data_IF_492276631201
#
_entry.id   IF_492276631201
#
_cell.length_a   1.000
_cell.length_b   1.000
_cell.length_c   1.000
_cell.angle_alpha   90.00
_cell.angle_beta   90.00
_cell.angle_gamma   90.00
#
_symmetry.space_group_name_H-M   'P 1'
#
loop_
_entity.id
_entity.type
_entity.pdbx_description
1 polymer ?
#
# COMPACT_ATOMS: atom_id res chain seq x y z
N UNK A 1 -52.26 -64.64 -27.20
CA UNK A 1 -50.42 -64.47 -27.02
C UNK A 1 -49.90 -63.23 -27.71
N UNK A 2 -49.31 -62.71 -26.32
CA UNK A 2 -49.06 -61.37 -26.55
C UNK A 2 -47.38 -60.91 -27.02
N UNK A 3 -47.51 -60.51 -27.94
CA UNK A 3 -46.34 -60.39 -28.91
C UNK A 3 -45.13 -59.19 -28.21
N UNK A 4 -44.28 -58.78 -27.31
CA UNK A 4 -43.50 -58.60 -26.92
C UNK A 4 -42.35 -57.76 -27.73
N UNK A 5 -42.60 -56.57 -27.89
CA UNK A 5 -41.77 -55.64 -28.76
C UNK A 5 -40.00 -55.00 -27.91
N UNK A 6 -39.33 -55.75 -28.77
CA UNK A 6 -37.68 -55.33 -28.10
C UNK A 6 -37.54 -53.83 -27.75
N UNK A 7 -37.01 -53.50 -26.74
CA UNK A 7 -36.55 -52.16 -26.25
C UNK A 7 -34.97 -52.18 -26.86
N UNK A 8 -34.42 -51.48 -27.68
CA UNK A 8 -33.82 -51.30 -28.06
C UNK A 8 -32.53 -49.79 -27.55
N UNK A 9 -31.91 -50.35 -26.87
CA UNK A 9 -31.13 -49.47 -25.71
C UNK A 9 -30.32 -48.11 -26.62
N UNK A 10 -30.82 -47.08 -26.18
CA UNK A 10 -29.78 -46.25 -26.73
C UNK A 10 -29.14 -45.70 -25.53
N UNK A 11 -27.38 -45.98 -25.65
CA UNK A 11 -26.43 -44.77 -24.84
C UNK A 11 -26.94 -43.63 -24.87
N UNK A 12 -27.67 -43.27 -23.91
CA UNK A 12 -27.05 -41.47 -24.17
C UNK A 12 -25.94 -41.41 -23.45
N UNK A 13 -24.98 -41.04 -24.23
CA UNK A 13 -23.56 -40.84 -23.37
C UNK A 13 -23.67 -39.14 -22.81
N UNK A 14 -23.97 -38.87 -21.65
CA UNK A 14 -23.92 -37.71 -20.51
C UNK A 14 -22.73 -36.98 -20.70
N UNK A 15 -22.34 -36.35 -21.46
CA UNK A 15 -21.46 -35.33 -21.41
C UNK A 15 -21.60 -34.32 -20.17
N UNK A 16 -20.51 -34.82 -19.40
CA UNK A 16 -21.08 -34.02 -18.00
C UNK A 16 -19.58 -32.63 -18.32
N UNK A 17 -19.97 -31.97 -18.76
CA UNK A 17 -19.11 -30.61 -19.01
C UNK A 17 -19.01 -29.66 -17.49
N UNK A 18 -17.92 -29.82 -16.82
CA UNK A 18 -17.14 -29.29 -15.96
C UNK A 18 -17.30 -27.67 -16.29
N UNK A 19 -17.43 -26.96 -16.11
CA UNK A 19 -17.69 -25.12 -16.14
C UNK A 19 -16.49 -25.38 -15.02
N UNK A 20 -15.23 -24.69 -14.97
CA UNK A 20 -14.19 -24.35 -14.09
C UNK A 20 -14.72 -22.56 -14.22
N UNK A 21 -15.29 -22.66 -12.72
CA UNK A 21 -15.47 -21.12 -12.19
C UNK A 21 -14.03 -20.83 -11.94
N UNK A 22 -13.00 -20.49 -13.11
CA UNK A 22 -12.22 -19.56 -12.75
C UNK A 22 -12.46 -18.34 -12.02
N UNK A 23 -12.06 -18.57 -10.22
CA UNK A 23 -11.60 -17.56 -9.45
C UNK A 23 -10.75 -16.56 -9.65
N UNK A 24 -11.21 -15.48 -10.52
CA UNK A 24 -10.41 -14.65 -11.00
C UNK A 24 -10.23 -13.57 -9.81
N UNK A 25 -8.89 -13.79 -9.46
CA UNK A 25 -7.96 -13.21 -7.84
C UNK A 25 -7.35 -11.77 -9.07
N UNK A 26 -8.67 -10.80 -8.66
CA UNK A 26 -8.18 -9.72 -9.14
C UNK A 26 -6.78 -9.09 -8.36
N UNK A 27 -6.32 -9.17 -9.29
CA UNK A 27 -4.48 -8.60 -9.04
C UNK A 27 -5.17 -7.04 -8.71
N UNK A 28 -4.80 -6.51 -7.51
CA UNK A 28 -4.59 -4.96 -7.45
C UNK A 28 -3.86 -4.52 -8.60
N UNK A 29 -4.32 -3.42 -9.13
CA UNK A 29 -4.00 -2.17 -10.53
C UNK A 29 -2.28 -1.75 -9.71
N UNK A 30 -1.75 -2.17 -10.81
CA UNK A 30 0.05 -1.51 -10.66
C UNK A 30 -0.13 -0.11 -9.74
N UNK A 31 0.06 0.42 -8.48
CA UNK A 31 -0.07 1.43 -8.09
C UNK A 31 1.47 2.17 -8.63
N UNK A 32 1.40 3.19 -8.46
CA UNK A 32 2.58 4.30 -9.35
C UNK A 32 3.76 3.92 -7.99
N UNK A 33 5.08 3.41 -8.39
CA UNK A 33 5.89 2.86 -7.64
C UNK A 33 7.07 4.25 -7.95
N UNK A 34 7.30 5.09 -6.98
CA UNK A 34 8.19 6.22 -7.29
C UNK A 34 9.94 5.69 -6.53
N UNK A 35 10.34 6.76 -6.70
CA UNK A 35 11.71 6.25 -6.32
C UNK A 35 12.43 6.15 -4.77
N UNK A 36 13.26 5.41 -4.39
CA UNK A 36 13.41 5.49 -3.07
C UNK A 36 13.79 6.30 -1.79
N UNK A 37 13.24 6.84 -1.43
CA UNK A 37 13.09 7.91 -0.42
C UNK A 37 13.79 7.35 0.95
N UNK A 38 15.20 8.20 1.58
CA UNK A 38 16.09 8.14 2.40
C UNK A 38 17.33 8.21 2.23
N UNK A 39 18.19 7.69 3.19
CA UNK A 39 19.75 7.51 3.30
C UNK A 39 19.83 6.59 2.68
N UNK A 40 21.40 6.39 1.66
CA UNK A 40 21.79 5.32 1.20
C UNK A 40 22.23 3.77 2.52
N UNK A 41 22.02 2.94 2.30
CA UNK A 41 21.69 1.46 3.09
C UNK A 41 23.41 1.53 3.55
N UNK A 42 23.52 1.63 4.53
CA UNK A 42 25.00 1.27 5.48
C UNK A 42 25.09 0.10 5.61
N UNK A 43 26.01 -0.90 5.13
CA UNK A 43 26.24 -2.02 5.69
C UNK A 43 27.22 -2.82 6.79
N UNK A 44 27.21 -1.86 7.78
CA UNK A 44 27.92 -1.69 8.83
C UNK A 44 27.33 -2.68 9.49
N UNK A 45 27.80 -4.10 10.75
CA UNK A 45 27.25 -4.50 11.54
C UNK A 45 27.05 -3.56 12.96
N UNK A 46 25.75 -3.69 13.09
CA UNK A 46 25.12 -2.70 14.09
C UNK A 46 25.03 -3.85 15.00
N UNK A 47 25.81 -3.36 16.27
CA UNK A 47 25.66 -4.06 17.84
C UNK A 47 24.42 -3.26 18.54
N UNK A 48 23.79 -3.80 18.22
CA UNK A 48 22.25 -3.91 18.68
C UNK A 48 21.12 -2.58 18.17
N UNK A 49 20.31 -2.94 17.10
CA UNK A 49 19.60 -2.15 15.72
C UNK A 49 19.20 -1.00 16.49
N UNK A 50 19.87 0.29 16.85
CA UNK A 50 18.91 1.27 16.61
C UNK A 50 18.23 1.82 15.50
N UNK A 51 16.91 1.34 16.27
CA UNK A 51 15.92 1.92 15.33
C UNK A 51 16.16 3.47 14.71
N UNK A 52 15.55 3.49 13.31
CA UNK A 52 15.00 4.74 12.82
C UNK A 52 13.30 5.20 12.74
N UNK A 53 13.43 6.15 12.28
CA UNK A 53 11.90 7.25 12.32
C UNK A 53 11.37 7.65 10.68
N UNK A 54 10.17 6.77 10.38
CA UNK A 54 9.65 7.26 9.86
C UNK A 54 8.66 8.17 10.15
N UNK A 55 8.40 9.56 8.92
CA UNK A 55 7.18 10.34 8.92
C UNK A 55 6.82 10.63 7.29
N UNK A 56 5.72 10.01 7.13
CA UNK A 56 5.02 9.82 6.07
C UNK A 56 3.92 11.75 6.11
N UNK A 57 4.40 12.19 5.44
CA UNK A 57 3.31 13.56 4.93
C UNK A 57 2.37 12.99 3.93
N UNK A 58 1.14 12.52 3.82
CA UNK A 58 0.53 11.67 2.80
C UNK A 58 -0.70 13.14 2.55
N UNK A 59 -1.66 12.73 1.81
CA UNK A 59 -2.32 13.72 1.25
C UNK A 59 -3.32 14.18 2.34
N UNK A 60 -3.92 15.33 2.47
CA UNK A 60 -4.44 15.87 3.31
C UNK A 60 -6.15 14.72 3.35
N UNK A 61 -7.22 14.82 3.96
CA UNK A 61 -8.28 14.06 3.86
C UNK A 61 -8.85 14.95 3.61
N UNK A 62 -9.53 14.66 2.33
CA UNK A 62 -11.06 15.31 1.31
C UNK A 62 -12.70 15.15 2.30
N UNK A 63 -12.75 15.90 3.03
CA UNK A 63 -14.14 15.47 3.20
C UNK A 63 -14.73 16.94 4.25
N UNK A 64 -15.90 16.98 4.70
CA UNK A 64 -16.10 18.02 5.51
C UNK A 64 -15.40 18.35 6.72
N UNK A 65 -15.34 19.48 6.68
CA UNK A 65 -14.37 19.84 8.17
C UNK A 65 -14.90 19.85 9.36
N UNK A 66 -14.54 18.92 10.00
CA UNK A 66 -14.95 18.21 11.26
C UNK A 66 -15.32 19.62 12.39
N UNK A 67 -16.63 20.21 12.61
CA UNK A 67 -17.33 21.17 12.96
C UNK A 67 -16.37 21.37 14.15
N UNK A 68 -15.95 20.34 14.75
CA UNK A 68 -14.98 20.52 16.71
C UNK A 68 -13.61 21.02 16.15
N UNK A 69 -13.30 21.02 14.15
CA UNK A 69 -11.67 21.78 14.32
C UNK A 69 -11.32 22.80 13.73
N UNK A 70 -10.83 23.80 14.02
CA UNK A 70 -10.27 24.98 13.56
C UNK A 70 -10.26 25.13 12.19
N UNK A 71 -10.72 25.93 11.18
CA UNK A 71 -10.76 25.99 9.75
C UNK A 71 -9.51 26.01 8.91
N UNK A 72 -8.52 25.90 9.76
CA UNK A 72 -7.58 26.06 8.96
C UNK A 72 -6.33 24.40 9.37
N UNK A 73 -6.98 23.83 10.17
CA UNK A 73 -6.45 22.15 10.31
C UNK A 73 -7.37 21.53 9.07
N UNK A 74 -6.08 20.61 9.09
CA UNK A 74 -5.64 19.74 7.67
C UNK A 74 -5.03 18.41 8.55
N UNK A 75 -5.93 17.26 8.04
CA UNK A 75 -5.68 15.77 8.70
C UNK A 75 -5.03 15.26 7.61
N UNK A 76 -3.89 14.40 7.94
CA UNK A 76 -3.47 13.41 6.93
C UNK A 76 -4.00 12.28 6.99
N UNK A 77 -4.23 11.72 5.68
CA UNK A 77 -4.74 10.12 5.93
C UNK A 77 -4.05 9.11 6.13
N UNK A 78 -4.53 8.05 6.08
CA UNK A 78 -4.22 7.19 7.09
C UNK A 78 -2.98 6.23 5.57
N UNK A 79 -1.97 5.41 6.07
CA UNK A 79 -0.88 5.20 5.42
C UNK A 79 -0.84 4.05 5.81
N UNK A 80 -0.15 2.66 4.73
CA UNK A 80 0.38 0.95 4.94
C UNK A 80 1.72 1.28 4.43
N UNK A 81 2.69 0.30 6.34
CA UNK A 81 4.11 0.35 5.87
C UNK A 81 4.23 -1.58 5.32
N UNK A 82 4.86 -1.12 4.86
CA UNK A 82 4.78 -2.95 3.89
C UNK A 82 6.72 -3.46 4.12
N UNK A 83 6.76 -4.57 4.41
CA UNK A 83 8.12 -4.96 4.05
C UNK A 83 8.83 -5.03 2.34
N UNK A 84 9.91 -4.93 1.78
CA UNK A 84 10.59 -5.15 0.95
C UNK A 84 9.64 -6.02 -0.21
N UNK A 85 9.02 -7.06 -0.04
CA UNK A 85 8.45 -8.26 -0.26
C UNK A 85 7.21 -7.91 -0.37
N UNK A 86 6.56 -6.77 -0.18
CA UNK A 86 5.31 -6.31 -0.24
C UNK A 86 4.03 -7.08 1.28
N UNK A 87 4.49 -7.57 1.96
CA UNK A 87 3.75 -8.17 3.18
C UNK A 87 3.23 -6.89 4.12
N UNK A 88 2.38 -6.53 4.50
CA UNK A 88 1.54 -5.86 5.59
C UNK A 88 2.31 -5.68 6.53
N UNK A 89 2.93 -4.89 7.34
CA UNK A 89 3.84 -5.05 8.26
C UNK A 89 2.74 -3.90 9.83
N UNK A 90 2.16 -3.26 9.12
CA UNK A 90 1.61 -1.83 9.87
C UNK A 90 0.60 -1.32 8.95
N UNK A 91 -0.36 -0.92 9.25
CA UNK A 91 -1.45 0.49 9.34
C UNK A 91 -1.16 1.84 10.45
N UNK A 92 -0.78 2.69 9.54
CA UNK A 92 -0.97 4.12 10.65
C UNK A 92 -2.15 5.23 9.99
N UNK A 93 -2.31 5.75 11.21
CA UNK A 93 -3.61 6.41 11.13
C UNK A 93 -2.73 8.10 10.97
N UNK A 94 -2.10 8.10 11.08
CA UNK A 94 -1.27 9.35 10.65
C UNK A 94 -1.77 10.80 11.20
N UNK A 95 -1.97 10.33 12.47
CA UNK A 95 -2.76 12.09 13.19
C UNK A 95 -1.83 11.93 14.72
N UNK A 96 -1.05 12.66 14.66
CA UNK A 96 -0.28 13.35 15.79
C UNK A 96 -0.60 14.91 16.09
N UNK A 97 0.26 15.52 17.22
CA UNK A 97 -0.43 16.88 17.71
C UNK A 97 -1.91 16.91 18.10
N UNK A 98 -2.18 17.85 18.66
CA UNK A 98 -3.43 18.29 19.38
C UNK A 98 -4.96 17.76 18.73
N UNK A 99 -4.70 18.11 17.63
CA UNK A 99 -5.80 18.29 16.68
C UNK A 99 -5.59 16.93 15.70
N UNK A 100 -4.59 16.06 15.65
CA UNK A 100 -4.76 14.88 15.25
C UNK A 100 -3.72 15.67 13.17
N UNK A 101 -3.46 17.11 13.41
CA UNK A 101 -3.16 17.38 11.90
C UNK A 101 -1.38 17.24 11.69
N UNK A 102 -1.08 16.68 12.73
CA UNK A 102 0.68 16.38 12.67
C UNK A 102 1.00 14.85 12.27
N UNK A 103 1.57 14.81 11.10
CA UNK A 103 2.26 13.24 10.71
C UNK A 103 3.15 12.11 11.93
N UNK A 104 2.19 11.18 12.01
CA UNK A 104 2.70 10.04 13.47
C UNK A 104 3.81 9.56 12.90
N UNK A 105 5.22 9.97 13.72
CA UNK A 105 6.53 8.79 13.59
C UNK A 105 6.14 7.73 13.92
N UNK A 106 6.71 6.95 13.07
CA UNK A 106 6.70 5.51 13.19
C UNK A 106 8.50 4.98 13.18
N UNK A 107 8.50 4.36 14.53
CA UNK A 107 10.50 3.96 14.60
C UNK A 107 10.30 2.61 14.16
N UNK A 108 10.94 2.21 13.38
CA UNK A 108 11.44 0.82 12.51
C UNK A 108 12.82 0.86 12.62
N UNK A 109 12.87 -1.25 12.35
CA UNK A 109 14.39 -1.22 12.35
C UNK A 109 15.04 -0.99 11.20
N UNK A 110 16.58 -0.50 10.97
CA UNK A 110 16.85 -0.11 9.72
C UNK A 110 16.72 -1.26 9.03
N UNK A 111 16.48 -0.55 7.30
CA UNK A 111 15.67 -1.56 6.03
C UNK A 111 14.87 -0.73 5.29
N UNK A 112 14.43 -1.83 4.10
CA UNK A 112 13.64 -1.20 3.40
C UNK A 112 12.54 -1.68 3.21
N UNK A 113 11.69 -0.72 2.99
CA UNK A 113 10.43 -0.84 3.64
C UNK A 113 9.65 0.10 2.05
N UNK A 114 8.28 -0.62 1.67
CA UNK A 114 7.16 0.10 0.43
C UNK A 114 6.49 0.84 1.69
N UNK A 115 6.02 2.62 1.31
CA UNK A 115 4.98 2.94 1.68
C UNK A 115 3.58 3.09 1.12
N UNK A 116 2.15 2.58 0.87
CA UNK A 116 1.66 2.76 0.78
C UNK A 116 0.25 4.00 0.87
N UNK A 117 0.21 5.24 0.59
CA UNK A 117 0.06 6.36 0.94
C UNK A 117 -0.88 6.96 0.06
N UNK A 118 -2.22 7.70 0.29
CA UNK A 118 -2.30 8.86 -0.96
C UNK A 118 -1.35 10.19 -1.12
N UNK A 119 -1.23 10.54 -2.53
CA UNK A 119 -0.41 11.65 -2.97
C UNK A 119 -1.75 12.44 -3.18
N UNK A 120 -1.57 13.87 -3.11
CA UNK A 120 -2.28 14.85 -3.67
C UNK A 120 -2.55 14.58 -4.83
N UNK A 121 -4.06 14.68 -5.38
CA UNK A 121 -3.76 14.75 -6.57
C UNK A 121 -3.33 13.50 -7.47
N UNK A 122 -2.84 12.51 -6.79
CA UNK A 122 -2.27 11.36 -7.77
C UNK A 122 -3.21 9.89 -7.29
N UNK A 123 -4.06 9.83 -6.39
CA UNK A 123 -4.21 8.99 -5.41
C UNK A 123 -3.32 7.97 -4.77
N UNK A 124 -3.96 6.81 -4.49
CA UNK A 124 -2.88 5.83 -3.95
C UNK A 124 -1.34 5.60 -4.28
N UNK A 125 -0.12 5.67 -4.20
CA UNK A 125 1.12 5.52 -4.51
C UNK A 125 2.28 4.73 -3.67
N UNK A 126 2.54 3.96 -4.18
CA UNK A 126 3.87 3.26 -3.65
C UNK A 126 5.49 4.00 -3.75
N UNK A 127 5.56 3.91 -2.07
CA UNK A 127 7.13 4.79 -2.08
C UNK A 127 8.39 3.51 -1.67
N UNK A 128 9.00 3.44 -2.14
CA UNK A 128 9.83 2.10 -1.73
C UNK A 128 11.00 3.50 -0.33
N UNK A 129 11.64 3.08 0.54
CA UNK A 129 11.88 4.10 1.70
C UNK A 129 12.98 3.06 2.14
N UNK A 130 14.02 3.73 2.53
CA UNK A 130 15.28 3.43 3.71
C UNK A 130 15.11 3.89 4.54
N UNK A 131 15.23 3.08 5.84
CA UNK A 131 15.38 3.70 7.57
C UNK A 131 16.67 3.09 7.83
N UNK A 132 17.32 4.33 8.17
CA UNK A 132 18.90 4.35 8.43
C UNK A 132 18.97 4.29 10.45
N UNK A 133 19.93 3.55 10.89
CA UNK A 133 19.78 3.54 12.24
C UNK A 133 19.95 4.98 12.77
N UNK A 134 18.68 5.85 13.91
CA UNK A 134 19.01 6.79 14.40
C UNK A 134 18.84 7.99 13.59
N UNK A 135 18.25 7.88 12.20
CA UNK A 135 17.94 8.70 11.05
C UNK A 135 16.22 8.77 10.77
N UNK A 136 15.86 9.76 10.73
CA UNK A 136 14.66 9.84 10.07
C UNK A 136 14.60 10.13 8.81
N UNK A 137 13.48 9.45 7.93
CA UNK A 137 13.25 9.81 6.74
C UNK A 137 12.09 10.00 6.73
N UNK A 138 12.08 11.00 5.72
CA UNK A 138 10.55 11.87 5.53
C UNK A 138 9.87 11.65 4.24
N UNK A 139 9.25 11.50 4.32
CA UNK A 139 8.43 11.10 2.73
C UNK A 139 7.21 12.06 2.57
N UNK A 140 7.04 13.45 1.57
CA UNK A 140 6.06 14.08 1.24
C UNK A 140 5.28 14.03 0.03
N UNK A 141 3.90 13.56 0.44
CA UNK A 141 3.28 13.52 -0.48
C UNK A 141 1.96 14.81 -0.42
N UNK A 142 1.91 15.13 0.48
CA UNK A 142 0.95 16.34 0.44
C UNK A 142 1.25 17.67 -0.75
N UNK A 143 2.09 17.93 -1.27
CA UNK A 143 2.16 18.66 -2.32
C UNK A 143 2.18 18.29 -3.45
N UNK A 144 2.08 16.35 -3.68
CA UNK A 144 1.97 15.55 -5.06
C UNK A 144 3.11 15.02 -5.32
N UNK A 145 3.18 14.47 -6.57
CA UNK A 145 4.26 13.40 -6.20
C UNK A 145 5.58 14.16 -6.84
N UNK A 146 6.97 14.06 -5.89
CA UNK A 146 8.02 14.80 -6.29
C UNK A 146 8.33 14.20 -7.92
N UNK A 147 8.23 15.70 -8.39
CA UNK A 147 9.00 15.61 -9.89
C UNK A 147 10.18 15.14 -9.40
N UNK A 148 10.76 13.65 -10.36
CA UNK A 148 11.85 13.56 -10.84
C UNK A 148 12.99 15.03 -11.43
N UNK A 149 13.67 15.43 -10.69
CA UNK A 149 14.33 16.15 -11.69
C UNK A 149 15.15 15.86 -12.58
N UNK A 150 14.66 16.32 -14.12
CA UNK A 150 15.37 15.78 -14.96
C UNK A 150 17.10 15.88 -15.08
N UNK A 151 17.91 15.27 -14.99
CA UNK A 151 19.13 15.70 -15.13
C UNK A 151 19.29 16.38 -16.57
N UNK A 152 19.32 18.07 -16.48
CA UNK A 152 19.68 18.18 -17.27
C UNK A 152 21.27 18.51 -17.50
N UNK A 153 21.84 17.49 -18.32
CA UNK A 153 22.98 17.80 -19.40
C UNK A 153 23.35 18.83 -19.93
#
# INVERSE_FOLDING_TARGET
MPTYPRISRLLSSLLLAAAFFGVGCASPAPGLVLQPVGPPSSDHPVTAPVAGTLVVYSAYETGAASPALPDDIRLHTRYEIRSAQGVLLQTVSNRAGPYGEEPSPVELPPGRYLVAAQANGHGVVTVPVIVAAGQTTAVHLERGLPVAAADTH
#
